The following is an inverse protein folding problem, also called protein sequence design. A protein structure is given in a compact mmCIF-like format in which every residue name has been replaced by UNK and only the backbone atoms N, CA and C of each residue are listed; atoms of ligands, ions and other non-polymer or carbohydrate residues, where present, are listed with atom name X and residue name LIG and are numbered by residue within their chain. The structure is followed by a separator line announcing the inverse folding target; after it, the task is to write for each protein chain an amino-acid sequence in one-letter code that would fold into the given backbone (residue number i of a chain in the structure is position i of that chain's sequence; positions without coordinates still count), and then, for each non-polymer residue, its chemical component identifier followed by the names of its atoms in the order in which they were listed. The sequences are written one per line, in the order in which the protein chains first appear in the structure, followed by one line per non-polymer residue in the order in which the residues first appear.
data_IF_094388608182
#
_entry.id   IF_094388608182
#
_cell.length_a   1.000
_cell.length_b   1.000
_cell.length_c   1.000
_cell.angle_alpha   90.00
_cell.angle_beta   90.00
_cell.angle_gamma   90.00
#
_symmetry.space_group_name_H-M   'P 1'
#
loop_
_entity.id
_entity.type
_entity.pdbx_description
1 polymer ?
#
# COMPACT_ATOMS: atom_id res chain seq x y z
N UNK A 1 -21.25 19.18 18.24
CA UNK A 1 -19.90 18.69 18.76
C UNK A 1 -18.69 19.57 19.06
N UNK A 2 -18.38 19.24 19.95
CA UNK A 2 -17.12 20.33 20.36
C UNK A 2 -15.57 20.38 19.56
N UNK A 3 -15.12 20.74 18.21
CA UNK A 3 -14.07 20.93 17.35
C UNK A 3 -12.91 21.00 17.96
N UNK A 4 -11.57 20.38 17.88
CA UNK A 4 -10.50 20.24 18.22
C UNK A 4 -10.01 21.70 18.02
N UNK A 5 -9.27 22.58 18.56
CA UNK A 5 -7.78 23.41 18.08
C UNK A 5 -7.09 23.04 16.77
N UNK A 6 -6.56 22.08 16.33
CA UNK A 6 -6.04 21.62 15.05
C UNK A 6 -7.03 21.76 13.87
N UNK A 7 -8.38 20.93 13.95
CA UNK A 7 -9.32 21.55 12.91
C UNK A 7 -9.87 23.28 12.87
N UNK A 8 -9.83 23.73 13.88
CA UNK A 8 -10.25 24.85 13.62
C UNK A 8 -9.29 25.86 12.81
N UNK A 9 -7.78 25.25 13.07
CA UNK A 9 -6.69 25.71 12.40
C UNK A 9 -6.60 25.51 11.05
N UNK A 10 -7.02 24.21 10.64
CA UNK A 10 -7.05 23.87 9.39
C UNK A 10 -8.16 24.15 8.32
N UNK A 11 -9.18 24.74 8.96
CA UNK A 11 -10.33 25.18 8.14
C UNK A 11 -10.43 26.60 8.04
N UNK A 12 -9.12 27.56 9.55
CA UNK A 12 -8.80 29.11 8.75
C UNK A 12 -7.55 28.72 7.81
N UNK A 13 -7.29 27.91 7.07
CA UNK A 13 -6.18 27.87 6.11
C UNK A 13 -6.91 29.19 4.75
N UNK A 14 -6.11 30.02 4.65
CA UNK A 14 -6.43 30.65 3.18
C UNK A 14 -6.81 29.63 2.48
N UNK A 15 -7.28 29.89 1.34
CA UNK A 15 -7.88 29.33 0.08
C UNK A 15 -8.42 27.96 -0.02
N UNK A 16 -8.73 27.28 1.42
CA UNK A 16 -9.57 26.58 1.97
C UNK A 16 -11.17 26.29 1.92
N UNK A 17 -11.73 26.06 1.25
CA UNK A 17 -13.63 25.96 1.35
C UNK A 17 -13.60 24.36 1.12
N UNK A 18 -13.89 23.26 2.30
CA UNK A 18 -14.11 22.01 2.42
C UNK A 18 -15.50 21.37 1.68
N UNK A 19 -15.90 22.50 0.47
CA UNK A 19 -17.36 22.40 -0.38
C UNK A 19 -16.80 22.38 -1.72
N UNK A 20 -15.79 23.14 -2.28
CA UNK A 20 -15.34 23.50 -3.48
C UNK A 20 -14.23 22.34 -3.67
N UNK A 21 -13.96 21.79 -4.99
CA UNK A 21 -13.42 20.91 -5.64
C UNK A 21 -12.05 21.70 -5.69
N UNK A 22 -10.77 20.93 -5.71
CA UNK A 22 -9.75 21.15 -6.52
C UNK A 22 -8.89 20.19 -7.56
N UNK A 23 -8.18 21.17 -8.37
CA UNK A 23 -7.58 20.59 -9.10
C UNK A 23 -6.10 19.51 -8.13
N UNK A 24 -5.94 18.22 -8.79
CA UNK A 24 -4.58 17.94 -8.19
C UNK A 24 -3.58 18.72 -7.20
N UNK A 25 -3.06 19.14 -8.34
CA UNK A 25 -2.05 20.17 -7.98
C UNK A 25 -2.18 21.11 -7.21
N UNK A 26 -3.53 21.75 -6.90
CA UNK A 26 -4.28 23.07 -6.08
C UNK A 26 -4.62 22.39 -4.78
N UNK A 27 -4.68 20.92 -4.49
CA UNK A 27 -5.42 20.08 -3.36
C UNK A 27 -3.73 19.80 -2.55
N UNK A 28 -2.83 19.00 -3.59
CA UNK A 28 -1.59 18.58 -3.32
C UNK A 28 -1.11 20.33 -2.16
N UNK A 29 -0.90 21.57 -3.00
CA UNK A 29 -0.33 22.97 -2.36
C UNK A 29 -1.08 23.06 -1.31
N UNK A 30 -2.36 22.92 -1.01
CA UNK A 30 -3.58 23.37 0.30
C UNK A 30 -2.84 22.40 1.09
N UNK A 31 -3.00 21.21 0.71
CA UNK A 31 -2.38 19.90 1.71
C UNK A 31 -1.44 20.22 2.66
N UNK A 32 -0.11 20.64 1.58
CA UNK A 32 0.90 21.24 2.77
C UNK A 32 1.01 22.52 3.51
N UNK A 33 0.14 23.41 2.99
CA UNK A 33 0.01 24.43 3.51
C UNK A 33 -1.26 24.74 4.94
N UNK A 34 -1.86 23.22 5.27
CA UNK A 34 -2.36 22.85 6.37
C UNK A 34 -1.19 23.24 7.73
N UNK A 35 -1.90 23.15 8.76
CA UNK A 35 -0.56 23.16 10.29
C UNK A 35 -0.42 21.82 10.60
N UNK A 36 1.02 21.76 11.00
CA UNK A 36 1.85 20.22 10.48
C UNK A 36 1.34 20.10 12.34
N UNK A 37 1.71 18.93 12.82
CA UNK A 37 1.94 18.23 13.76
C UNK A 37 3.30 17.90 14.26
N UNK A 38 4.02 17.86 15.19
CA UNK A 38 5.13 17.04 15.41
C UNK A 38 6.14 16.36 14.23
N UNK A 39 5.63 15.46 13.81
CA UNK A 39 6.01 14.25 12.57
C UNK A 39 5.49 14.36 11.40
N UNK A 40 6.14 13.99 10.50
CA UNK A 40 6.39 13.77 9.40
C UNK A 40 4.83 12.95 8.75
N UNK A 41 3.52 13.62 8.68
CA UNK A 41 2.48 13.15 8.64
C UNK A 41 2.53 12.59 6.58
N UNK A 42 1.72 11.07 6.89
CA UNK A 42 1.40 10.09 5.24
C UNK A 42 0.22 11.35 4.65
N UNK A 43 0.22 11.22 3.46
CA UNK A 43 -0.25 11.95 2.67
C UNK A 43 -1.21 10.74 1.87
N UNK A 44 -2.32 10.48 1.78
CA UNK A 44 -3.16 9.45 1.74
C UNK A 44 -4.72 10.14 0.76
N UNK A 45 -4.70 9.29 0.04
CA UNK A 45 -6.44 9.61 -1.09
C UNK A 45 -7.30 8.31 -0.92
N UNK A 46 -8.19 8.60 -1.08
CA UNK A 46 -9.68 8.11 -0.89
C UNK A 46 -10.30 8.00 -2.18
N UNK A 47 -10.23 6.59 -2.59
CA UNK A 47 -11.61 6.88 -3.69
C UNK A 47 -12.39 6.13 -3.55
N UNK A 48 -14.07 6.47 -3.70
CA UNK A 48 -14.96 5.82 -3.81
C UNK A 48 -15.48 5.56 -5.26
N UNK A 49 -14.87 4.03 -5.68
CA UNK A 49 -14.96 3.21 -7.05
C UNK A 49 -16.57 2.72 -6.74
N UNK A 50 -17.17 2.57 -8.17
CA UNK A 50 -18.53 2.48 -8.97
C UNK A 50 -18.70 0.74 -8.97
N UNK A 51 -18.31 0.07 -7.76
CA UNK A 51 -18.04 -1.22 -7.64
C UNK A 51 -18.95 -2.06 -7.07
N UNK A 52 -19.26 -3.15 -6.84
CA UNK A 52 -20.49 -3.96 -5.53
C UNK A 52 -19.21 -4.84 -5.00
N UNK A 53 -18.79 -4.39 -4.06
CA UNK A 53 -17.77 -5.10 -3.44
C UNK A 53 -18.66 -6.88 -2.54
N UNK A 54 -19.44 -6.54 -2.54
CA UNK A 54 -20.59 -7.89 -2.13
C UNK A 54 -20.27 -9.18 -3.49
N UNK A 55 -20.02 -8.89 -4.89
CA UNK A 55 -19.93 -9.65 -5.55
C UNK A 55 -18.35 -9.72 -6.12
N UNK A 56 -18.30 -11.24 -5.68
CA UNK A 56 -16.36 -11.49 -5.96
C UNK A 56 -15.99 -11.25 -6.84
N UNK A 57 -16.54 -11.38 -8.43
CA UNK A 57 -15.92 -10.69 -9.32
C UNK A 57 -15.87 -9.12 -9.73
N UNK A 58 -16.24 -8.34 -8.83
CA UNK A 58 -16.21 -6.72 -8.37
C UNK A 58 -15.21 -6.57 -7.71
N UNK A 59 -14.37 -7.59 -6.98
CA UNK A 59 -13.01 -7.23 -6.12
C UNK A 59 -11.82 -6.50 -6.60
N UNK A 60 -11.66 -5.10 -6.49
CA UNK A 60 -10.85 -4.41 -6.86
C UNK A 60 -9.42 -4.36 -5.55
N UNK A 61 -8.55 -5.24 -6.40
CA UNK A 61 -7.57 -5.22 -5.42
C UNK A 61 -6.07 -5.49 -6.05
N UNK A 62 -4.70 -4.91 -5.86
CA UNK A 62 -3.78 -4.75 -6.61
C UNK A 62 -2.91 -3.99 -5.55
N UNK A 63 -1.26 -3.85 -6.44
CA UNK A 63 -0.61 -3.32 -6.31
C UNK A 63 0.14 -2.23 -6.87
N UNK A 64 0.80 -0.96 -6.51
CA UNK A 64 1.43 -0.02 -7.66
C UNK A 64 2.74 0.20 -6.60
N UNK A 65 3.92 0.36 -7.60
CA UNK A 65 5.11 0.83 -7.28
C UNK A 65 4.89 2.06 -7.76
N UNK A 66 5.37 3.02 -6.11
CA UNK A 66 5.66 4.71 -6.40
C UNK A 66 6.79 4.90 -6.85
N UNK A 67 7.05 6.21 -7.94
CA UNK A 67 8.08 6.04 -8.36
C UNK A 67 8.94 7.25 -7.70
N UNK A 68 8.39 7.96 -6.42
CA UNK A 68 8.83 8.73 -5.53
C UNK A 68 9.21 7.94 -4.32
N UNK A 69 8.43 6.73 -3.96
CA UNK A 69 8.38 5.65 -2.92
C UNK A 69 7.31 6.49 -2.19
N UNK A 70 7.18 5.46 -0.71
CA UNK A 70 6.20 6.04 0.33
C UNK A 70 6.74 6.89 1.58
N UNK A 71 7.98 7.01 1.24
CA UNK A 71 8.80 7.39 2.35
C UNK A 71 8.76 6.92 3.79
N UNK A 72 8.47 5.23 3.33
CA UNK A 72 8.38 4.34 4.89
C UNK A 72 9.46 3.79 4.04
N UNK A 73 10.50 3.07 5.37
CA UNK A 73 11.39 1.96 5.71
C UNK A 73 10.74 0.71 5.47
N UNK A 74 10.76 0.13 5.02
CA UNK A 74 9.73 -1.42 4.85
C UNK A 74 10.88 -2.04 4.82
N UNK A 75 10.26 -3.02 5.69
CA UNK A 75 11.22 -4.48 6.12
C UNK A 75 10.53 -5.51 6.35
N UNK A 76 11.58 -6.56 4.85
CA UNK A 76 11.15 -7.23 4.20
C UNK A 76 11.35 -8.64 4.75
N UNK A 77 10.41 -9.43 4.77
CA UNK A 77 10.97 -11.25 5.00
C UNK A 77 10.54 -11.88 3.92
N UNK A 78 11.37 -12.61 3.70
CA UNK A 78 11.30 -13.63 2.53
C UNK A 78 11.09 -15.08 2.87
N UNK A 79 10.21 -15.91 2.50
CA UNK A 79 10.52 -17.27 2.79
C UNK A 79 10.61 -17.89 1.35
N UNK A 80 11.79 -18.37 1.18
CA UNK A 80 12.56 -19.01 0.21
C UNK A 80 13.21 -19.99 0.38
N UNK A 81 13.96 -21.05 -0.69
CA UNK A 81 14.66 -21.75 -0.42
C UNK A 81 16.22 -21.78 -1.55
N UNK A 82 16.93 -22.61 -1.69
CA UNK A 82 17.64 -22.20 -2.48
C UNK A 82 18.71 -21.19 -2.70
N UNK A 83 18.45 -21.10 -4.62
CA UNK A 83 18.76 -19.73 -5.34
C UNK A 83 18.01 -18.32 -5.36
N UNK A 84 16.37 -18.90 -4.56
CA UNK A 84 15.51 -17.64 -4.47
C UNK A 84 15.93 -16.87 -3.41
N UNK A 85 16.71 -17.87 -2.56
CA UNK A 85 17.01 -17.21 -0.59
C UNK A 85 18.31 -16.28 -1.03
N UNK A 86 19.07 -16.57 -2.37
CA UNK A 86 20.53 -16.12 -2.51
C UNK A 86 20.15 -14.85 -2.82
N UNK A 87 19.13 -14.98 -4.18
CA UNK A 87 18.67 -13.53 -4.87
C UNK A 87 18.04 -12.57 -3.75
N UNK A 88 17.29 -13.47 -2.77
CA UNK A 88 16.73 -12.28 -1.49
C UNK A 88 17.77 -11.43 -0.80
N UNK A 89 18.43 -11.81 -0.70
CA UNK A 89 19.83 -11.65 0.45
C UNK A 89 20.45 -10.68 -0.45
N UNK A 90 20.91 -10.85 -1.84
CA UNK A 90 21.54 -9.47 -2.83
C UNK A 90 20.43 -8.32 -3.06
N UNK A 91 19.11 -8.91 -2.98
CA UNK A 91 18.19 -7.52 -3.16
C UNK A 91 18.13 -7.01 -1.90
N UNK A 92 18.48 -7.21 -0.82
CA UNK A 92 18.42 -6.37 0.63
C UNK A 92 17.18 -6.93 1.48
N UNK A 93 16.84 -8.29 1.22
CA UNK A 93 15.67 -8.23 2.01
C UNK A 93 16.30 -8.92 3.75
N UNK A 94 15.37 -7.96 4.89
CA UNK A 94 15.84 -7.90 6.20
C UNK A 94 15.92 -9.19 6.88
N UNK A 95 14.65 -10.25 6.09
CA UNK A 95 14.80 -11.90 6.74
C UNK A 95 15.02 -12.48 5.80
N UNK A 96 15.72 -13.38 5.48
CA UNK A 96 15.77 -14.85 4.58
C UNK A 96 15.79 -15.95 5.41
N UNK A 97 14.68 -17.21 5.07
CA UNK A 97 14.70 -18.27 5.34
C UNK A 97 13.91 -19.12 4.85
N UNK A 98 13.38 -20.32 4.98
CA UNK A 98 12.70 -20.78 4.69
C UNK A 98 11.74 -21.73 5.88
N UNK A 99 12.06 -22.58 6.64
CA UNK A 99 11.28 -23.59 7.45
C UNK A 99 11.70 -22.76 9.27
N UNK A 100 12.89 -21.89 9.22
CA UNK A 100 13.18 -21.46 10.02
C UNK A 100 12.46 -19.96 10.79
N UNK A 101 11.99 -19.19 9.20
CA UNK A 101 11.31 -17.92 9.19
C UNK A 101 9.80 -18.60 9.59
N UNK A 102 9.35 -19.54 8.80
CA UNK A 102 8.27 -19.72 9.50
C UNK A 102 7.74 -20.73 10.88
N UNK A 103 8.77 -20.87 11.21
CA UNK A 103 8.73 -21.12 12.84
C UNK A 103 8.59 -20.03 13.78
N UNK A 104 9.85 -18.82 13.21
CA UNK A 104 9.24 -17.68 14.32
C UNK A 104 8.15 -17.34 14.18
N UNK A 105 7.46 -17.15 12.83
CA UNK A 105 6.04 -16.60 12.82
C UNK A 105 5.48 -17.11 13.54
N UNK A 106 5.34 -18.69 13.43
CA UNK A 106 4.56 -19.35 14.53
C UNK A 106 4.43 -19.17 15.56
N UNK A 107 5.60 -18.97 16.43
CA UNK A 107 5.73 -18.55 17.74
C UNK A 107 5.66 -17.22 18.37
N UNK A 108 4.68 -16.58 16.96
CA UNK A 108 4.22 -15.40 17.29
C UNK A 108 5.30 -14.23 17.01
N UNK A 109 6.36 -14.15 15.99
CA UNK A 109 7.39 -12.94 15.68
C UNK A 109 6.23 -12.66 14.03
N UNK A 110 6.33 -11.35 14.24
CA UNK A 110 5.90 -10.26 13.22
C UNK A 110 6.70 -9.03 12.89
N UNK A 111 7.93 -8.88 12.94
CA UNK A 111 8.35 -7.59 12.76
C UNK A 111 9.12 -7.62 11.96
N UNK A 112 8.76 -7.62 10.80
CA UNK A 112 8.66 -7.28 9.30
C UNK A 112 6.72 -6.91 8.70
N UNK A 113 7.12 -6.06 7.94
CA UNK A 113 5.94 -4.96 6.69
C UNK A 113 5.37 -5.61 5.77
N UNK A 114 6.28 -6.60 5.03
CA UNK A 114 6.17 -7.58 3.99
C UNK A 114 6.59 -8.87 4.00
N UNK A 115 5.69 -9.97 3.42
CA UNK A 115 6.01 -10.85 3.76
C UNK A 115 6.10 -11.23 1.77
N UNK A 116 7.40 -12.24 1.46
CA UNK A 116 7.43 -12.59 0.21
C UNK A 116 7.91 -13.81 0.46
N UNK A 117 6.69 -14.51 -0.34
CA UNK A 117 7.41 -16.19 -0.61
C UNK A 117 7.02 -16.68 -2.03
N UNK A 118 7.99 -17.82 -2.22
CA UNK A 118 7.98 -18.73 -3.55
C UNK A 118 6.60 -19.21 -3.65
N UNK A 119 5.98 -19.67 -4.31
CA UNK A 119 4.90 -20.70 -4.51
C UNK A 119 5.09 -21.67 -4.15
N UNK A 120 6.13 -22.78 -3.71
CA UNK A 120 6.71 -23.84 -2.86
C UNK A 120 6.74 -23.54 -1.64
N UNK A 121 7.01 -22.52 -1.33
CA UNK A 121 6.96 -21.68 0.16
C UNK A 121 5.92 -21.77 0.90
N UNK A 122 4.61 -21.49 -0.07
CA UNK A 122 3.23 -21.10 0.07
C UNK A 122 2.96 -22.47 0.62
N UNK A 123 3.18 -23.76 0.61
CA UNK A 123 2.67 -24.87 1.12
C UNK A 123 2.82 -24.71 3.13
N UNK A 124 4.13 -23.97 3.10
CA UNK A 124 4.27 -23.67 4.82
C UNK A 124 3.93 -22.64 5.03
N UNK A 125 3.81 -20.82 4.75
CA UNK A 125 3.09 -20.34 4.44
C UNK A 125 1.55 -20.19 5.28
N UNK A 126 0.86 -21.21 4.12
CA UNK A 126 -1.07 -21.60 4.72
C UNK A 126 -0.91 -21.83 5.49
N UNK A 127 -0.82 -22.30 6.56
CA UNK A 127 -1.42 -22.70 8.08
C UNK A 127 -1.36 -21.23 8.85
N UNK A 128 -0.67 -20.22 8.38
CA UNK A 128 0.01 -19.28 9.47
C UNK A 128 -1.48 -17.74 8.77
N UNK A 129 -1.83 -18.66 7.97
CA UNK A 129 -3.06 -17.50 7.76
C UNK A 129 -4.13 -17.36 8.30
N UNK A 130 -4.34 -17.57 10.07
CA UNK A 130 -5.08 -17.06 10.92
C UNK A 130 -4.14 -16.28 11.67
N UNK A 131 -3.02 -16.04 11.69
CA UNK A 131 -2.24 -15.08 12.38
C UNK A 131 -2.09 -13.73 11.47
N UNK A 132 -1.20 -13.93 10.28
CA UNK A 132 -0.99 -13.20 8.90
C UNK A 132 -1.94 -12.21 8.67
N UNK A 133 -3.04 -13.44 8.26
CA UNK A 133 -4.45 -12.73 7.35
C UNK A 133 -5.40 -11.22 7.92
N UNK A 134 -5.30 -11.38 9.51
CA UNK A 134 -5.92 -10.09 10.11
C UNK A 134 -5.13 -9.07 9.80
N UNK A 135 -4.31 -9.01 9.34
CA UNK A 135 -2.78 -8.11 9.47
C UNK A 135 -2.39 -7.95 8.41
N UNK A 136 -2.63 -8.12 7.14
CA UNK A 136 -2.86 -8.12 5.53
C UNK A 136 -1.39 -8.97 5.42
N UNK A 137 -0.48 -9.10 6.19
CA UNK A 137 0.84 -9.78 6.05
C UNK A 137 1.07 -10.80 5.01
N UNK A 138 -0.22 -11.59 4.85
CA UNK A 138 -0.22 -12.95 4.16
C UNK A 138 -0.15 -12.58 2.96
N UNK A 139 1.17 -13.74 2.27
CA UNK A 139 1.56 -13.19 0.73
C UNK A 139 -0.11 -13.85 -0.12
N UNK A 140 0.36 -13.31 -1.46
CA UNK A 140 -0.88 -13.11 -2.34
C UNK A 140 -0.57 -13.02 -3.49
N UNK A 141 -0.86 -13.94 -4.91
CA UNK A 141 -0.24 -14.02 -6.01
C UNK A 141 -0.80 -12.28 -7.01
N UNK A 142 -2.07 -11.15 -6.41
CA UNK A 142 -2.61 -10.81 -6.85
C UNK A 142 -1.67 -9.46 -6.75
N UNK A 143 -1.23 -9.26 -5.37
CA UNK A 143 -0.46 -8.60 -5.13
C UNK A 143 1.34 -8.60 -5.58
N UNK A 144 1.83 -9.64 -6.31
CA UNK A 144 2.80 -10.41 -6.57
C UNK A 144 3.62 -10.44 -5.21
N UNK A 145 3.14 -10.50 -4.16
CA UNK A 145 4.08 -11.33 -2.85
C UNK A 145 4.32 -12.55 -2.96
N UNK A 146 3.79 -13.00 -3.78
CA UNK A 146 4.11 -14.49 -4.58
C UNK A 146 4.85 -15.17 -5.78
N UNK A 147 5.80 -15.43 -5.81
CA UNK A 147 6.43 -15.01 -7.31
C UNK A 147 8.35 -15.67 -7.15
N UNK A 148 8.04 -16.36 -8.06
CA UNK A 148 9.33 -17.20 -8.47
C UNK A 148 10.65 -15.78 -8.91
N UNK A 149 10.32 -14.77 -9.06
CA UNK A 149 10.87 -13.69 -8.89
C UNK A 149 11.83 -12.74 -8.06
N UNK A 150 11.92 -13.57 -6.61
CA UNK A 150 12.41 -13.06 -5.70
C UNK A 150 12.95 -11.60 -5.26
N UNK A 151 14.19 -11.63 -5.98
CA UNK A 151 15.05 -10.46 -6.04
C UNK A 151 14.24 -9.30 -6.12
N UNK A 152 13.53 -9.58 -7.74
CA UNK A 152 12.88 -8.16 -8.17
C UNK A 152 11.65 -7.95 -7.27
N UNK A 153 10.66 -8.96 -6.49
CA UNK A 153 9.50 -8.33 -5.80
C UNK A 153 10.55 -7.49 -4.33
N UNK A 154 11.37 -7.98 -4.24
CA UNK A 154 11.88 -7.71 -2.71
C UNK A 154 12.25 -5.96 -2.80
N UNK A 155 13.08 -5.86 -4.42
CA UNK A 155 13.38 -4.34 -4.79
C UNK A 155 12.38 -3.34 -4.96
N UNK A 156 11.48 -3.70 -5.53
CA UNK A 156 10.30 -3.51 -5.57
C UNK A 156 9.25 -3.03 -4.08
N UNK A 157 9.49 -3.92 -3.45
CA UNK A 157 8.92 -3.45 -1.90
C UNK A 157 9.62 -2.63 -1.47
N UNK A 158 11.22 -2.46 -1.23
CA UNK A 158 11.77 -1.32 -1.09
C UNK A 158 11.87 -0.30 -1.69
N UNK A 159 11.67 0.13 -2.93
CA UNK A 159 11.22 0.75 -3.83
C UNK A 159 9.63 2.11 -3.40
N UNK A 160 9.37 1.36 -2.74
CA UNK A 160 8.02 1.98 -2.37
C UNK A 160 6.91 1.48 -3.11
N UNK A 161 6.05 0.29 -2.41
CA UNK A 161 5.36 -0.26 -3.07
C UNK A 161 3.92 -0.09 -2.47
N UNK A 162 2.59 0.65 -3.14
CA UNK A 162 1.61 0.67 -2.26
C UNK A 162 0.64 -0.07 -2.58
N UNK A 163 0.02 -1.09 -1.59
CA UNK A 163 -0.91 -2.07 -1.92
C UNK A 163 -2.58 -1.65 -1.66
N UNK A 164 -3.73 -1.42 -2.67
CA UNK A 164 -4.79 -1.15 -2.52
C UNK A 164 -5.85 -2.07 -2.64
N UNK A 165 -6.77 -2.13 -2.24
CA UNK A 165 -7.73 -3.10 -1.71
C UNK A 165 -9.29 -2.29 -1.34
N UNK A 166 -10.25 -2.74 -2.53
CA UNK A 166 -11.55 -1.92 -1.89
C UNK A 166 -11.96 -2.25 -0.85
N UNK A 167 -12.58 -1.36 -0.11
CA UNK A 167 -13.33 -2.22 1.61
C UNK A 167 -14.46 -2.37 1.32
N UNK A 168 -15.63 -2.67 1.92
CA UNK A 168 -17.22 -3.04 2.07
C UNK A 168 -17.90 -1.83 1.60
N UNK A 169 -17.43 -0.75 1.40
CA UNK A 169 -17.91 0.62 1.13
C UNK A 169 -17.51 0.63 -0.33
N UNK A 170 -16.82 -0.08 -1.12
CA UNK A 170 -16.20 0.27 -2.20
C UNK A 170 -15.30 1.36 -2.22
N UNK A 171 -14.86 1.70 -1.32
CA UNK A 171 -14.07 2.71 -1.10
C UNK A 171 -12.12 2.40 -1.02
N UNK A 172 -11.25 2.91 -1.86
CA UNK A 172 -10.33 2.36 -2.06
C UNK A 172 -8.95 3.56 -1.18
N UNK A 173 -8.47 2.80 0.01
CA UNK A 173 -7.47 4.30 0.90
C UNK A 173 -6.09 3.97 0.11
N UNK A 174 -5.62 4.67 -0.33
CA UNK A 174 -3.98 4.56 -0.79
C UNK A 174 -2.75 5.56 -0.46
N UNK A 175 -2.21 5.03 0.66
CA UNK A 175 -0.97 6.48 0.67
C UNK A 175 -0.08 6.71 -0.80
N UNK A 176 0.21 7.68 -0.57
CA UNK A 176 1.17 7.98 -1.80
C UNK A 176 2.31 9.08 -1.86
N UNK A 177 2.48 9.46 -0.10
CA UNK A 177 3.87 10.03 -0.07
C UNK A 177 3.77 10.59 1.31
N UNK A 178 4.42 10.94 1.93
CA UNK A 178 4.57 11.97 3.22
C UNK A 178 4.77 13.39 2.65
N UNK A 179 4.18 13.92 3.66
CA UNK A 179 3.95 15.80 3.48
C UNK A 179 5.53 16.64 2.99
N UNK A 180 6.51 15.82 3.77
CA UNK A 180 8.08 16.55 3.40
C UNK A 180 8.55 16.27 2.06
N UNK A 181 7.65 15.45 1.21
CA UNK A 181 7.78 15.03 -0.47
C UNK A 181 7.47 16.25 -1.19
N UNK A 182 8.54 16.70 -2.24
CA UNK A 182 8.16 17.59 -3.19
C UNK A 182 6.90 17.47 -4.09
N UNK A 183 5.85 18.74 -4.11
CA UNK A 183 4.51 18.72 -4.86
C UNK A 183 4.56 17.92 -6.10
N UNK A 184 5.87 18.20 -7.12
CA UNK A 184 5.90 17.14 -8.13
C UNK A 184 5.60 15.40 -7.94
N UNK A 185 6.73 15.10 -7.12
CA UNK A 185 6.83 13.75 -6.26
C UNK A 185 5.15 12.86 -5.94
N UNK A 186 4.44 13.80 -5.21
CA UNK A 186 3.47 14.14 -4.45
C UNK A 186 2.81 13.88 -5.53
N UNK A 187 2.53 14.54 -6.89
CA UNK A 187 1.72 13.95 -8.15
C UNK A 187 1.86 13.02 -9.05
N UNK A 188 2.99 12.56 -9.07
CA UNK A 188 4.07 11.94 -9.65
C UNK A 188 3.38 10.29 -9.53
N UNK A 189 2.96 10.53 -8.05
CA UNK A 189 2.91 9.00 -7.00
C UNK A 189 1.03 9.24 -7.31
N UNK A 190 0.67 9.78 -7.34
CA UNK A 190 -0.65 10.27 -7.37
C UNK A 190 -1.18 9.84 -8.44
N UNK A 191 -0.83 10.35 -10.00
CA UNK A 191 -0.95 9.73 -11.12
C UNK A 191 -0.69 8.14 -11.34
N UNK A 192 -0.11 7.95 -11.03
CA UNK A 192 0.47 6.18 -11.40
C UNK A 192 -0.72 5.49 -10.28
N UNK A 193 -1.28 5.62 -8.81
CA UNK A 193 -2.76 5.58 -8.73
C UNK A 193 -3.40 5.45 -8.93
N UNK A 194 -3.88 6.58 -9.87
CA UNK A 194 -4.94 6.53 -10.41
C UNK A 194 -4.88 5.48 -12.16
N UNK A 195 -3.56 5.61 -12.68
CA UNK A 195 -3.74 4.44 -13.81
C UNK A 195 -4.01 3.35 -13.19
N UNK A 196 -3.25 3.26 -12.37
CA UNK A 196 -3.43 1.54 -11.36
C UNK A 196 -4.87 1.19 -11.27
N UNK A 197 -5.61 2.18 -10.55
CA UNK A 197 -6.99 2.16 -10.24
C UNK A 197 -7.55 1.60 -11.26
N UNK A 198 -7.82 2.55 -12.74
CA UNK A 198 -8.40 2.17 -13.57
C UNK A 198 -7.82 0.97 -14.58
N UNK A 199 -6.74 0.58 -14.61
CA UNK A 199 -5.97 -1.34 -15.08
C UNK A 199 -7.41 -1.39 -14.91
N UNK A 200 -7.35 -1.68 -12.98
CA UNK A 200 -7.91 -2.58 -12.18
C UNK A 200 -9.27 -2.66 -12.35
N UNK A 201 -9.76 -1.65 -13.30
CA UNK A 201 -11.01 -2.06 -13.35
C UNK A 201 -11.84 -3.09 -13.89
N UNK A 202 -12.97 -4.04 -13.17
CA UNK A 202 -13.28 -5.23 -13.02
C UNK A 202 -14.20 -5.05 -14.49
N UNK A 203 -14.49 -6.20 -15.34
CA UNK A 203 -15.10 -6.11 -16.54
C UNK A 203 -16.50 -6.06 -16.71
N UNK A 204 -17.23 -6.44 -15.44
CA UNK A 204 -18.53 -6.57 -14.50
C UNK A 204 -18.94 -5.13 -14.18
N UNK A 205 -18.16 -3.99 -13.96
CA UNK A 205 -18.29 -3.12 -13.30
C UNK A 205 -18.95 -2.08 -14.79
N UNK A 206 -20.51 -1.77 -14.45
CA UNK A 206 -20.89 -0.83 -15.00
C UNK A 206 -20.89 0.68 -15.11
N UNK A 207 -20.85 1.78 -15.88
CA UNK A 207 -20.95 3.26 -15.61
C UNK A 207 -19.94 3.54 -15.10
N UNK A 208 -19.68 4.89 -14.22
CA UNK A 208 -18.96 5.55 -13.63
C UNK A 208 -17.76 4.93 -12.29
N UNK A 209 -16.47 4.33 -12.71
CA UNK A 209 -15.69 3.62 -12.11
C UNK A 209 -15.05 4.58 -10.75
N UNK A 210 -14.35 5.69 -11.37
CA UNK A 210 -13.76 6.62 -10.15
C UNK A 210 -14.77 8.06 -10.48
#
# INVERSE_FOLDING_TARGET
MRRSKLYKKQVEVEGFDPQQRYGVAEAIALLKKFPGVKFDQTAEVAFKLGVDPRKSDQTVRGAVALPAGTGKSVRVAVVADGAAAAEAKEAGADFVGFEDVVEKIKSGWQDFDILIATPDAMRLVRPLGRQLGPRGLMPNPKTGTVTDQVGNAVREAKAGRAEFRADRGACVHVPFGKLSFDENALKSNFDVIVDALVKAKPQTAKGAYI
#
